data_IF_982226200633
#
_entry.id   IF_982226200633
#
_cell.length_a   1.000
_cell.length_b   1.000
_cell.length_c   1.000
_cell.angle_alpha   90.00
_cell.angle_beta   90.00
_cell.angle_gamma   90.00
#
_symmetry.space_group_name_H-M   'P 1'
#
loop_
_entity.id
_entity.type
_entity.pdbx_description
1 polymer ?
#
# COMPACT_ATOMS: atom_id res chain seq x y z
N UNK A 1 -10.75 -20.69 2.89
CA UNK A 1 -9.54 -19.94 3.35
C UNK A 1 -9.62 -18.81 2.53
N UNK A 2 -9.67 -17.89 3.19
CA UNK A 2 -9.44 -16.33 2.62
C UNK A 2 -8.06 -15.37 3.05
N UNK A 3 -7.65 -14.88 1.86
CA UNK A 3 -5.92 -14.48 1.68
C UNK A 3 -6.70 -13.09 1.26
N UNK A 4 -5.88 -12.22 3.03
CA UNK A 4 -6.18 -10.51 2.48
C UNK A 4 -4.83 -9.88 2.47
N UNK A 5 -4.45 -8.88 1.61
CA UNK A 5 -3.99 -7.71 1.32
C UNK A 5 -4.39 -6.56 2.03
N UNK A 6 -3.20 -5.89 2.71
CA UNK A 6 -3.27 -4.61 2.94
C UNK A 6 -2.45 -3.66 2.41
N UNK A 7 -2.17 -3.42 1.32
CA UNK A 7 -1.60 -2.07 0.43
C UNK A 7 -1.63 -0.62 0.70
N UNK A 8 -0.98 0.15 0.57
CA UNK A 8 -1.15 1.61 0.40
C UNK A 8 0.91 2.16 0.80
N UNK A 9 0.81 3.33 0.47
CA UNK A 9 2.07 3.99 0.72
C UNK A 9 2.44 3.81 2.53
N UNK A 10 3.90 3.81 3.06
CA UNK A 10 3.92 4.16 4.11
C UNK A 10 3.90 5.70 4.50
N UNK A 11 3.89 5.68 5.73
CA UNK A 11 3.13 6.68 6.80
C UNK A 11 1.89 6.80 6.12
N UNK A 12 0.67 5.97 5.49
CA UNK A 12 -0.30 6.60 5.35
C UNK A 12 -1.61 6.00 6.59
N UNK A 13 -1.00 4.57 7.51
CA UNK A 13 -1.43 4.66 8.81
C UNK A 13 -1.99 2.60 8.50
N UNK A 14 -1.53 2.53 7.41
CA UNK A 14 -2.25 1.08 7.02
C UNK A 14 -1.66 -0.12 8.60
N UNK A 15 -0.98 0.51 9.54
CA UNK A 15 -0.59 -0.35 10.57
C UNK A 15 -1.98 -0.78 11.57
N UNK A 16 -2.69 0.28 11.19
CA UNK A 16 -4.10 0.42 11.94
C UNK A 16 -4.70 -0.66 11.10
N UNK A 17 -5.41 -0.96 10.25
CA UNK A 17 -5.80 -2.19 9.50
C UNK A 17 -5.02 -3.67 10.15
N UNK A 18 -3.86 -3.50 9.81
CA UNK A 18 -2.78 -4.40 10.01
C UNK A 18 -3.17 -5.12 11.40
N UNK A 19 -3.16 -4.50 12.27
CA UNK A 19 -3.05 -4.79 13.65
C UNK A 19 -5.21 -5.05 13.69
N UNK A 20 -5.82 -4.09 13.33
CA UNK A 20 -7.71 -4.83 13.09
C UNK A 20 -7.39 -6.24 12.95
N UNK A 21 -7.16 -6.44 11.51
CA UNK A 21 -7.32 -7.62 11.36
C UNK A 21 -6.35 -8.68 12.11
N UNK A 22 -5.32 -8.59 12.44
CA UNK A 22 -4.75 -9.81 13.56
C UNK A 22 -5.87 -9.84 15.11
N UNK A 23 -6.58 -8.49 15.45
CA UNK A 23 -7.34 -8.65 16.50
C UNK A 23 -8.27 -9.59 16.07
N UNK A 24 -8.88 -9.36 14.78
CA UNK A 24 -9.95 -10.32 14.49
C UNK A 24 -9.82 -11.48 13.94
N UNK A 25 -8.73 -12.05 14.76
CA UNK A 25 -8.22 -13.66 14.04
C UNK A 25 -7.48 -13.92 12.88
N UNK A 26 -6.98 -12.96 12.24
CA UNK A 26 -6.54 -13.19 11.02
C UNK A 26 -4.98 -13.64 10.83
N UNK A 27 -4.67 -14.48 10.89
CA UNK A 27 -2.59 -14.82 10.80
C UNK A 27 -2.16 -14.33 9.84
N UNK A 28 -1.45 -12.81 10.26
CA UNK A 28 -0.71 -12.10 9.44
C UNK A 28 0.63 -12.34 9.03
N UNK A 29 1.32 -13.61 9.35
CA UNK A 29 2.10 -14.60 9.24
C UNK A 29 3.27 -14.37 10.34
N UNK A 30 4.45 -15.08 10.09
CA UNK A 30 5.01 -15.93 10.92
C UNK A 30 5.78 -14.51 12.21
N UNK A 31 6.35 -13.94 11.24
CA UNK A 31 7.29 -12.74 12.37
C UNK A 31 6.66 -11.33 11.91
N UNK A 32 6.15 -10.27 13.09
CA UNK A 32 5.78 -9.24 12.56
C UNK A 32 6.64 -8.21 13.15
N UNK A 33 7.35 -6.62 12.22
CA UNK A 33 7.47 -5.73 13.14
C UNK A 33 6.99 -4.82 13.95
N UNK A 34 7.16 -3.85 14.75
CA UNK A 34 6.17 -3.11 15.68
C UNK A 34 4.95 -2.67 14.85
N UNK A 35 5.47 -2.12 13.42
CA UNK A 35 4.21 -1.58 12.33
C UNK A 35 3.36 -2.83 11.76
N UNK A 36 3.29 -3.89 12.30
CA UNK A 36 2.53 -4.89 11.67
C UNK A 36 3.04 -5.45 10.55
N UNK A 37 4.25 -5.14 10.31
CA UNK A 37 4.74 -5.87 8.95
C UNK A 37 4.92 -7.01 8.87
N UNK A 38 4.61 -7.80 7.70
CA UNK A 38 5.68 -8.91 7.94
C UNK A 38 7.05 -9.15 7.21
N UNK A 39 7.93 -9.63 8.33
CA UNK A 39 9.32 -9.67 8.12
C UNK A 39 9.82 -11.00 7.61
N UNK A 40 11.28 -10.96 7.52
CA UNK A 40 11.91 -10.17 6.92
C UNK A 40 11.74 -9.77 5.40
N UNK A 41 11.73 -8.53 5.18
CA UNK A 41 10.99 -8.13 4.08
C UNK A 41 11.76 -7.51 2.56
N UNK A 42 13.21 -8.27 2.86
CA UNK A 42 14.72 -8.06 1.69
C UNK A 42 14.19 -8.78 0.64
N UNK A 43 13.31 -9.85 0.30
CA UNK A 43 13.07 -10.71 -0.84
C UNK A 43 11.91 -9.65 -1.27
N UNK A 44 11.22 -9.63 -0.47
CA UNK A 44 10.29 -8.42 -1.12
C UNK A 44 10.63 -6.96 -1.93
N UNK A 45 11.68 -6.64 -1.55
CA UNK A 45 12.21 -5.59 -1.43
C UNK A 45 13.11 -5.79 -3.18
N UNK A 46 13.37 -7.07 -3.12
CA UNK A 46 14.45 -7.33 -4.35
C UNK A 46 13.26 -7.89 -5.75
N UNK A 47 12.15 -8.14 -5.08
CA UNK A 47 11.11 -8.58 -6.06
C UNK A 47 10.75 -6.92 -6.87
N UNK A 48 10.70 -6.37 -5.93
CA UNK A 48 10.31 -4.29 -6.10
C UNK A 48 11.48 -4.38 -7.28
N UNK A 49 12.96 -4.23 -7.24
CA UNK A 49 13.89 -3.86 -8.22
C UNK A 49 13.70 -4.99 -9.36
N UNK A 50 12.78 -6.11 -9.45
CA UNK A 50 13.14 -7.13 -10.14
C UNK A 50 11.57 -6.43 -11.36
N UNK A 51 10.63 -6.02 -10.55
CA UNK A 51 9.60 -5.61 -11.25
C UNK A 51 9.89 -4.10 -12.30
N UNK A 52 10.67 -3.32 -11.36
CA UNK A 52 10.70 -1.93 -11.45
C UNK A 52 11.32 -2.17 -13.09
N UNK A 53 12.63 -2.68 -13.40
CA UNK A 53 13.21 -3.00 -14.47
C UNK A 53 12.41 -2.46 -15.60
N UNK A 54 10.95 -3.58 -15.66
CA UNK A 54 9.79 -3.10 -17.04
C UNK A 54 8.47 -1.78 -16.66
N UNK A 55 9.10 -0.89 -15.07
CA UNK A 55 8.46 0.93 -15.27
C UNK A 55 9.12 1.88 -16.41
N UNK A 56 8.26 2.29 -16.90
CA UNK A 56 9.09 3.58 -18.11
C UNK A 56 8.52 4.96 -17.29
N UNK A 57 9.60 5.46 -17.44
CA UNK A 57 9.45 6.66 -16.82
C UNK A 57 9.51 7.74 -17.79
N UNK A 58 8.02 8.64 -18.54
CA UNK A 58 7.74 9.07 -18.99
C UNK A 58 8.54 10.75 -18.95
N UNK A 59 8.98 10.99 -17.76
CA UNK A 59 8.87 12.97 -17.67
C UNK A 59 8.47 13.34 -16.26
N UNK A 60 8.51 13.93 -15.64
CA UNK A 60 7.43 14.52 -14.53
C UNK A 60 7.06 13.77 -13.41
N UNK A 61 5.59 13.43 -13.21
CA UNK A 61 5.11 12.12 -12.07
C UNK A 61 4.15 11.43 -13.78
N UNK A 62 4.94 10.88 -14.71
CA UNK A 62 4.44 10.16 -15.61
C UNK A 62 5.31 8.59 -15.00
N UNK A 63 4.14 7.37 -15.41
CA UNK A 63 4.74 5.99 -15.80
C UNK A 63 4.30 5.68 -16.89
N UNK A 64 5.09 4.56 -17.52
CA UNK A 64 4.39 3.54 -18.13
C UNK A 64 4.02 2.44 -17.57
N UNK A 65 2.64 1.33 -16.85
CA UNK A 65 2.89 0.46 -16.60
C UNK A 65 2.17 -0.62 -17.27
N UNK A 66 1.91 -0.43 -18.88
CA UNK A 66 1.16 -1.13 -19.78
C UNK A 66 1.13 -2.58 -20.12
N UNK A 67 3.18 -2.79 -19.70
CA UNK A 67 4.12 -4.08 -19.95
C UNK A 67 3.11 -4.65 -19.07
N UNK A 68 3.40 -4.30 -17.29
CA UNK A 68 3.69 -5.61 -16.31
C UNK A 68 2.37 -6.20 -16.24
N UNK A 69 0.88 -5.78 -16.96
CA UNK A 69 -0.58 -6.44 -16.51
C UNK A 69 -1.01 -7.32 -18.22
N UNK A 70 0.20 -7.45 -19.15
CA UNK A 70 0.37 -8.29 -20.22
C UNK A 70 1.61 -9.35 -19.99
N UNK A 71 2.64 -8.87 -19.96
CA UNK A 71 3.85 -9.59 -20.26
C UNK A 71 4.02 -10.96 -18.85
N UNK A 72 4.70 -12.04 -19.57
CA UNK A 72 5.18 -13.23 -18.13
C UNK A 72 5.43 -12.07 -17.06
N UNK A 73 5.39 -12.81 -15.73
CA UNK A 73 5.79 -12.25 -14.71
C UNK A 73 7.07 -13.01 -14.21
N UNK A 74 7.93 -12.62 -14.21
CA UNK A 74 9.69 -13.31 -13.98
C UNK A 74 9.50 -14.38 -13.27
N UNK A 75 10.07 -15.12 -13.13
CA UNK A 75 10.02 -16.44 -12.35
C UNK A 75 11.15 -16.13 -11.16
N UNK A 76 12.09 -15.44 -11.39
CA UNK A 76 12.47 -14.64 -10.13
C UNK A 76 11.78 -14.03 -9.22
N UNK A 77 11.07 -13.08 -9.50
CA UNK A 77 9.74 -12.33 -9.03
C UNK A 77 9.52 -13.38 -8.24
N UNK A 78 8.29 -14.53 -8.76
CA UNK A 78 7.42 -15.30 -8.38
C UNK A 78 8.16 -15.89 -7.38
N UNK A 79 9.35 -16.42 -7.18
CA UNK A 79 10.46 -17.56 -6.44
C UNK A 79 10.73 -16.18 -5.11
N UNK A 80 10.79 -15.14 -5.13
CA UNK A 80 10.97 -14.09 -3.90
C UNK A 80 9.57 -13.45 -3.13
N UNK A 81 9.03 -13.69 -3.99
CA UNK A 81 7.24 -12.95 -3.26
C UNK A 81 6.52 -14.45 -2.72
N UNK A 82 6.86 -15.42 -3.05
CA UNK A 82 6.26 -16.91 -2.55
C UNK A 82 7.41 -16.96 -1.55
N UNK A 83 8.90 -17.10 -1.31
CA UNK A 83 9.18 -17.23 -0.23
C UNK A 83 9.51 -16.32 1.04
N UNK A 84 9.01 -14.80 0.38
CA UNK A 84 8.49 -13.70 1.47
C UNK A 84 7.35 -14.16 2.47
N UNK A 85 6.33 -14.86 1.41
CA UNK A 85 4.59 -15.43 1.64
C UNK A 85 5.07 -15.75 2.70
N UNK A 86 6.08 -17.00 2.17
CA UNK A 86 5.87 -18.60 2.70
C UNK A 86 4.88 -18.93 4.01
N UNK A 87 5.23 -18.23 5.11
CA UNK A 87 4.44 -18.40 6.42
C UNK A 87 3.18 -18.23 6.12
N UNK A 88 2.67 -17.19 5.25
CA UNK A 88 0.91 -16.95 5.61
C UNK A 88 0.41 -18.43 4.32
N UNK A 89 1.18 -18.14 3.06
CA UNK A 89 0.81 -19.38 2.48
C UNK A 89 0.75 -20.90 2.29
N UNK A 90 1.45 -21.23 3.59
CA UNK A 90 1.38 -22.58 4.18
C UNK A 90 0.99 -22.53 5.43
N UNK A 91 0.06 -21.87 6.15
CA UNK A 91 -0.49 -21.60 7.15
C UNK A 91 -2.07 -21.89 6.83
N UNK A 92 -2.50 -23.07 7.73
CA UNK A 92 -4.15 -23.73 7.84
C UNK A 92 -4.65 -22.70 8.58
N UNK A 93 -4.70 -21.72 8.66
CA UNK A 93 -5.50 -20.77 9.44
C UNK A 93 -6.56 -20.88 8.62
N UNK A 94 -7.93 -20.46 8.89
CA UNK A 94 -8.94 -20.01 7.74
C UNK A 94 -8.86 -18.69 7.10
N UNK A 95 -8.18 -17.75 7.92
CA UNK A 95 -8.01 -16.47 7.49
C UNK A 95 -6.53 -16.15 7.73
N UNK A 96 -6.16 -15.74 6.35
CA UNK A 96 -4.76 -14.97 6.50
C UNK A 96 -4.60 -13.81 5.88
N UNK A 97 -3.64 -13.27 5.72
CA UNK A 97 -2.90 -12.07 5.16
C UNK A 97 -1.66 -11.88 5.59
N UNK A 98 -1.23 -10.69 4.90
CA UNK A 98 0.07 -9.72 4.91
C UNK A 98 -0.41 -8.78 4.62
N UNK A 99 0.82 -7.92 5.73
CA UNK A 99 0.93 -6.13 5.20
C UNK A 99 2.34 -5.86 4.70
N UNK A 100 2.46 -5.21 4.10
CA UNK A 100 4.15 -4.32 4.02
C UNK A 100 3.40 -3.29 2.46
N UNK A 101 4.02 -2.14 3.13
CA UNK A 101 4.16 -0.97 2.35
C UNK A 101 4.27 -1.36 0.48
N UNK A 102 5.91 -1.91 0.60
CA UNK A 102 6.61 -1.65 -0.82
C UNK A 102 5.46 -2.83 -1.48
N UNK A 103 4.47 -3.80 -1.01
CA UNK A 103 3.45 -4.63 -1.63
C UNK A 103 2.94 -3.60 -3.00
N UNK A 104 2.79 -2.21 -2.49
CA UNK A 104 2.16 -1.83 -3.65
C UNK A 104 2.75 -1.36 -5.06
N UNK A 105 4.27 -1.21 -4.57
CA UNK A 105 5.20 -0.83 -5.52
C UNK A 105 5.23 -2.18 -6.89
N UNK A 106 4.67 -3.40 -6.07
CA UNK A 106 4.76 -4.40 -6.80
C UNK A 106 3.12 -4.70 -7.80
N UNK A 107 2.32 -3.84 -7.39
CA UNK A 107 0.93 -4.48 -7.20
C UNK A 107 0.19 -5.32 -8.68
N UNK A 108 0.63 -4.91 -9.67
CA UNK A 108 0.01 -4.93 -10.85
C UNK A 108 0.36 -6.57 -11.23
N UNK A 109 1.98 -7.69 -10.58
CA UNK A 109 1.80 -8.64 -10.49
C UNK A 109 1.46 -9.35 -9.08
N UNK A 110 1.35 -8.25 -8.10
CA UNK A 110 0.52 -9.32 -7.17
C UNK A 110 -0.87 -9.65 -7.61
N UNK A 111 -1.70 -8.81 -8.00
CA UNK A 111 -3.22 -9.03 -8.78
C UNK A 111 -3.03 -10.01 -9.25
N UNK A 112 -2.09 -10.71 -10.23
CA UNK A 112 -2.40 -12.05 -10.75
C UNK A 112 -1.81 -12.74 -10.09
N UNK A 113 -0.41 -13.02 -9.36
CA UNK A 113 -0.20 -14.25 -8.44
C UNK A 113 -1.35 -14.44 -7.88
N UNK A 114 -2.00 -13.55 -7.16
CA UNK A 114 -3.13 -13.99 -6.23
C UNK A 114 -4.27 -13.03 -6.72
N UNK A 115 -4.70 -13.56 -7.11
CA UNK A 115 -6.42 -13.43 -8.40
C UNK A 115 -7.31 -13.00 -7.27
N UNK A 116 -7.66 -14.15 -6.43
CA UNK A 116 -8.79 -14.47 -5.34
C UNK A 116 -8.36 -13.83 -4.21
N UNK A 117 -7.61 -12.85 -4.06
CA UNK A 117 -6.69 -12.23 -2.79
C UNK A 117 -8.00 -10.86 -2.31
N UNK A 118 -8.36 -10.75 -1.32
CA UNK A 118 -9.02 -9.38 -0.98
C UNK A 118 -8.47 -8.74 -0.52
N UNK A 119 -7.89 -7.88 -1.49
CA UNK A 119 -7.05 -6.72 -1.19
C UNK A 119 -7.54 -5.14 -0.80
N UNK A 120 -6.91 -4.65 0.12
CA UNK A 120 -7.56 -3.36 0.90
C UNK A 120 -6.21 -2.49 0.69
N UNK A 121 -7.17 -1.87 -0.52
CA UNK A 121 -6.02 0.01 -0.92
C UNK A 121 -6.39 0.86 0.50
N UNK A 122 -5.54 1.19 1.17
CA UNK A 122 -5.35 2.14 1.93
C UNK A 122 -4.70 3.15 1.60
N UNK A 123 -5.36 4.23 1.51
CA UNK A 123 -4.62 5.89 1.14
C UNK A 123 -5.40 6.87 2.68
N UNK A 124 -4.42 7.63 2.29
CA UNK A 124 -4.01 8.83 3.04
C UNK A 124 -4.09 10.39 2.57
N UNK A 125 -4.31 11.31 2.80
CA UNK A 125 -4.13 12.81 2.26
C UNK A 125 -2.43 13.05 2.05
N UNK A 126 -2.07 12.98 1.24
CA UNK A 126 -0.87 13.28 0.52
C UNK A 126 0.10 13.91 1.62
N UNK A 127 -0.42 15.27 1.99
CA UNK A 127 0.04 16.55 2.54
C UNK A 127 0.08 15.59 4.26
N UNK A 128 -0.11 14.53 4.52
CA UNK A 128 -0.12 14.43 6.17
C UNK A 128 0.80 13.52 5.79
N UNK A 129 0.84 12.38 4.76
CA UNK A 129 1.99 11.29 4.55
C UNK A 129 3.07 11.58 3.81
N UNK A 130 3.80 12.92 3.32
CA UNK A 130 4.68 13.44 2.96
C UNK A 130 5.10 13.83 4.53
N UNK A 131 4.78 13.91 5.57
CA UNK A 131 5.68 14.97 6.22
C UNK A 131 6.92 13.90 7.58
N UNK A 132 6.63 12.26 7.36
CA UNK A 132 7.68 11.51 8.08
C UNK A 132 8.36 11.25 6.97
N UNK A 133 9.71 10.51 7.23
CA UNK A 133 10.48 9.93 6.37
C UNK A 133 10.10 8.35 6.62
N UNK A 134 9.87 7.39 5.73
CA UNK A 134 9.97 5.97 5.03
C UNK A 134 11.04 5.90 4.25
N UNK A 135 10.68 4.08 4.28
CA UNK A 135 12.14 3.66 3.32
C UNK A 135 11.51 3.70 1.71
N UNK A 136 9.88 3.48 1.64
CA UNK A 136 9.19 3.82 0.16
C UNK A 136 9.95 5.35 -0.27
N UNK A 137 10.35 6.06 0.36
CA UNK A 137 10.25 7.62 0.00
C UNK A 137 11.01 7.82 -0.71
N UNK A 138 12.07 6.99 -1.27
CA UNK A 138 12.97 7.14 -2.41
C UNK A 138 13.17 5.85 -3.10
N UNK A 139 11.81 6.41 -4.74
CA UNK A 139 11.46 4.93 -5.51
C UNK A 139 12.80 4.60 -6.18
N UNK A 140 14.01 5.30 -6.19
CA UNK A 140 15.35 4.59 -6.63
C UNK A 140 15.72 3.27 -6.07
N UNK A 141 15.64 3.27 -4.88
CA UNK A 141 16.15 2.45 -3.70
C UNK A 141 15.42 1.09 -4.15
N UNK A 142 14.19 1.33 -5.07
CA UNK A 142 13.49 -0.07 -5.53
C UNK A 142 13.53 -0.69 -6.98
N UNK A 143 14.77 0.33 -7.55
CA UNK A 143 14.87 0.63 -9.05
C UNK A 143 13.87 0.85 -9.73
N UNK A 144 12.78 1.77 -9.30
CA UNK A 144 11.53 2.52 -9.91
C UNK A 144 12.41 4.03 -10.29
N UNK A 145 12.46 4.09 -11.80
CA UNK A 145 12.88 5.58 -12.93
C UNK A 145 12.20 6.70 -12.35
N UNK A 146 12.58 7.69 -11.62
CA UNK A 146 12.01 8.85 -11.27
C UNK A 146 13.05 9.93 -11.69
N UNK A 147 12.94 11.25 -11.95
CA UNK A 147 13.36 12.81 -11.75
C UNK A 147 13.95 12.53 -10.28
N UNK A 148 15.18 12.70 -10.00
CA UNK A 148 15.28 12.92 -8.71
C UNK A 148 15.43 14.55 -8.44
N UNK A 149 15.44 14.38 -6.72
CA UNK A 149 14.95 16.16 -6.44
C UNK A 149 15.94 15.48 -5.19
N UNK A 150 16.47 17.01 -4.68
CA UNK A 150 17.22 17.36 -3.33
C UNK A 150 16.06 17.17 -2.24
N UNK A 151 14.52 17.81 -2.91
CA UNK A 151 13.54 18.65 -2.04
C UNK A 151 13.21 16.89 -1.31
N UNK A 152 13.27 16.77 -0.23
CA UNK A 152 12.64 15.92 0.73
C UNK A 152 11.16 15.29 0.64
N UNK A 153 10.60 16.21 1.00
CA UNK A 153 9.11 16.77 0.64
C UNK A 153 8.38 16.28 -0.53
N UNK A 154 9.36 16.91 -1.61
CA UNK A 154 9.00 16.68 -3.21
C UNK A 154 9.46 14.77 -3.58
N UNK A 155 10.25 14.59 -3.15
CA UNK A 155 10.91 12.86 -3.40
C UNK A 155 9.65 11.98 -2.35
N UNK A 156 8.95 12.59 -1.25
CA UNK A 156 8.10 11.66 -0.92
C UNK A 156 6.29 12.22 -1.50
N UNK A 157 6.52 13.25 -2.04
CA UNK A 157 5.32 13.71 -2.97
C UNK A 157 5.41 12.85 -3.97
N UNK A 158 6.23 12.71 -5.01
CA UNK A 158 6.24 12.05 -6.23
C UNK A 158 6.26 10.54 -5.63
N UNK A 159 6.74 9.66 -4.48
CA UNK A 159 6.84 8.27 -4.02
C UNK A 159 5.07 8.29 -3.71
N UNK A 160 4.45 9.15 -3.25
CA UNK A 160 3.00 9.17 -3.39
C UNK A 160 2.22 8.75 -4.38
N UNK A 161 2.59 9.80 -5.90
CA UNK A 161 2.22 9.66 -6.76
C UNK A 161 2.33 8.63 -7.39
N UNK A 162 3.23 8.19 -7.34
CA UNK A 162 4.17 6.89 -8.05
C UNK A 162 3.45 5.70 -7.38
N UNK A 163 3.00 5.75 -6.28
CA UNK A 163 2.16 4.76 -5.43
C UNK A 163 0.34 4.74 -6.02
N UNK A 164 -0.01 5.69 -6.25
CA UNK A 164 -1.09 5.91 -6.31
C UNK A 164 -1.51 5.22 -8.22
N UNK A 165 -0.68 5.82 -8.89
CA UNK A 165 -0.73 5.79 -10.43
C UNK A 165 -0.80 4.20 -10.46
N UNK A 166 0.20 3.57 -9.66
CA UNK A 166 0.37 2.19 -10.37
C UNK A 166 -0.96 1.02 -9.83
N UNK A 167 -1.53 1.57 -8.68
CA UNK A 167 -2.82 1.39 -8.30
C UNK A 167 -3.56 1.62 -9.21
N UNK A 168 -3.88 2.64 -9.46
CA UNK A 168 -5.51 3.36 -10.62
C UNK A 168 -4.93 2.70 -12.06
N UNK A 169 -3.64 2.20 -12.37
CA UNK A 169 -3.70 1.81 -13.89
C UNK A 169 -3.45 0.12 -13.89
N UNK A 170 -3.44 -0.02 -12.33
CA UNK A 170 -3.48 -1.90 -12.48
C UNK A 170 -5.06 -1.66 -12.70
N UNK A 171 -5.20 -3.01 -13.26
CA UNK A 171 -6.99 -3.33 -13.39
C UNK A 171 -7.45 -4.09 -12.02
N UNK A 172 -8.68 -3.39 -11.82
CA UNK A 172 -9.07 -3.77 -10.30
C UNK A 172 -9.15 -5.67 -10.04
N UNK A 173 -8.40 -6.07 -9.08
CA UNK A 173 -8.52 -7.67 -8.62
C UNK A 173 -10.39 -7.62 -8.36
N UNK A 174 -10.58 -8.94 -8.54
CA UNK A 174 -11.82 -9.45 -7.98
C UNK A 174 -12.63 -9.18 -6.76
N UNK A 175 -11.74 -8.71 -6.02
CA UNK A 175 -11.86 -8.49 -4.44
C UNK A 175 -10.99 -7.40 -4.24
N UNK A 176 -11.79 -5.92 -4.20
CA UNK A 176 -10.67 -4.27 -3.94
C UNK A 176 -12.16 -3.77 -3.35
N UNK A 177 -11.04 -3.32 -1.77
CA UNK A 177 -12.29 -2.27 -1.31
C UNK A 177 -10.89 -1.35 -0.56
N UNK A 178 -11.40 0.11 -0.92
CA UNK A 178 -10.54 1.50 -0.71
C UNK A 178 -10.99 1.77 0.20
N UNK A 179 -10.18 2.47 1.14
CA UNK A 179 -10.10 2.98 2.70
C UNK A 179 -9.68 3.89 2.87
N UNK A 180 -10.03 5.13 2.99
CA UNK A 180 -9.03 6.42 3.80
C UNK A 180 -8.88 6.05 5.40
N UNK A 181 -7.74 6.42 5.57
CA UNK A 181 -7.52 6.54 6.55
C UNK A 181 -8.26 7.47 7.61
N UNK A 182 -8.87 8.97 7.12
CA UNK A 182 -9.35 9.77 7.96
C UNK A 182 -11.10 9.01 7.92
N UNK A 183 -11.36 8.37 6.84
CA UNK A 183 -13.17 7.87 7.14
C UNK A 183 -12.66 6.70 8.30
N UNK A 184 -11.70 5.75 8.53
CA UNK A 184 -11.48 4.85 9.03
C UNK A 184 -11.58 5.42 10.85
N UNK A 185 -10.89 6.36 10.71
CA UNK A 185 -10.39 7.08 12.24
C UNK A 185 -11.98 7.98 12.91
N UNK A 186 -12.84 8.60 11.86
CA UNK A 186 -13.98 9.35 12.24
C UNK A 186 -14.71 8.93 11.78
N UNK A 187 -15.11 8.01 11.00
CA UNK A 187 -16.29 7.22 10.60
C UNK A 187 -15.90 6.14 11.14
N UNK A 188 -15.70 5.72 11.56
CA UNK A 188 -15.19 4.00 12.49
C UNK A 188 -16.13 2.98 12.04
N UNK A 189 -16.84 3.47 13.06
CA UNK A 189 -18.36 2.07 12.34
C UNK A 189 -19.12 2.36 11.19
N UNK A 190 -18.65 3.00 10.30
CA UNK A 190 -19.25 2.85 8.84
C UNK A 190 -18.30 2.38 8.51
N UNK A 191 -17.12 2.92 8.26
CA UNK A 191 -16.05 1.94 7.99
C UNK A 191 -15.41 0.38 8.19
N UNK A 192 -15.87 0.02 9.46
CA UNK A 192 -16.05 -1.28 9.59
C UNK A 192 -16.94 -1.95 8.89
N UNK A 193 -18.28 -1.44 9.24
CA UNK A 193 -19.36 -2.07 8.69
C UNK A 193 -19.10 -2.89 6.94
N UNK A 194 -18.18 -1.71 6.40
CA UNK A 194 -18.09 -1.70 4.95
C UNK A 194 -17.02 -2.98 5.03
N UNK A 195 -16.31 -3.08 5.67
CA UNK A 195 -15.18 -3.82 5.54
C UNK A 195 -15.48 -5.16 5.88
N UNK A 196 -16.33 -5.16 7.25
CA UNK A 196 -17.19 -6.76 7.71
C UNK A 196 -17.85 -7.13 6.50
N UNK A 197 -18.84 -6.36 5.88
CA UNK A 197 -19.02 -7.17 4.60
C UNK A 197 -18.37 -7.69 3.45
N UNK A 198 -17.33 -6.81 3.07
CA UNK A 198 -16.05 -6.84 2.24
C UNK A 198 -15.67 -8.24 2.37
N UNK A 199 -15.50 -8.36 3.67
CA UNK A 199 -14.39 -9.39 4.09
C UNK A 199 -15.32 -11.22 4.67
N UNK A 200 -16.47 -10.23 5.07
CA UNK A 200 -17.30 -11.45 5.41
C UNK A 200 -16.96 -12.12 6.61
N UNK A 201 -16.61 -11.08 7.96
CA UNK A 201 -16.21 -11.81 8.85
C UNK A 201 -16.53 -10.24 9.88
N UNK A 202 -16.87 -10.97 11.42
CA UNK A 202 -16.74 -9.29 11.81
C UNK A 202 -15.34 -9.16 12.43
N UNK A 203 -15.42 -7.80 12.76
CA UNK A 203 -13.59 -6.85 12.63
C UNK A 203 -13.52 -6.40 14.20
N UNK A 204 -12.45 -6.82 14.81
CA UNK A 204 -12.72 -6.36 16.39
C UNK A 204 -12.33 -4.86 16.13
N UNK A 205 -13.09 -4.26 16.65
CA UNK A 205 -12.89 -2.75 17.08
C UNK A 205 -11.42 -2.47 17.52
N UNK A 206 -10.63 -1.99 17.65
CA UNK A 206 -9.18 -1.19 17.93
C UNK A 206 -9.49 0.43 18.28
N UNK A 207 -9.10 1.14 19.76
CA UNK A 207 -8.96 2.42 20.01
C UNK A 207 -8.36 3.25 18.26
N UNK A 208 -8.90 3.81 18.12
CA UNK A 208 -8.34 4.81 16.67
C UNK A 208 -8.45 6.28 17.56
N UNK A 209 -7.50 7.13 17.31
CA UNK A 209 -7.44 8.59 17.41
C UNK A 209 -6.98 9.32 15.82
N UNK A 210 -7.87 10.57 16.19
CA UNK A 210 -7.72 11.53 14.54
C UNK A 210 -6.53 12.00 15.23
N UNK A 211 -5.64 12.50 15.95
CA UNK A 211 -4.51 13.44 16.49
C UNK A 211 -3.82 13.32 14.73
N UNK A 212 -3.51 12.40 14.69
CA UNK A 212 -2.50 12.31 13.10
C UNK A 212 -3.16 13.01 12.17
N UNK A 213 -4.61 13.16 12.31
CA UNK A 213 -5.02 14.02 10.55
C UNK A 213 -5.41 15.23 10.35
N UNK A 214 -5.12 15.68 9.36
CA UNK A 214 -4.83 17.23 8.82
C UNK A 214 -3.68 17.96 9.77
N UNK A 215 -2.34 17.41 10.06
CA UNK A 215 -1.12 17.82 11.00
C UNK A 215 -0.69 18.79 9.98
N UNK A 216 -0.85 18.53 8.35
CA UNK A 216 -0.43 19.50 7.60
C UNK A 216 -0.84 20.70 7.80
N UNK A 217 -1.69 21.06 8.01
CA UNK A 217 -2.52 22.52 8.51
C UNK A 217 -1.74 23.41 9.53
N UNK A 218 -0.68 22.80 10.57
CA UNK A 218 -0.02 23.80 11.10
C UNK A 218 1.50 23.19 10.73
N UNK A 219 1.94 22.39 9.94
CA UNK A 219 2.93 22.47 9.15
C UNK A 219 3.36 23.60 8.42
N UNK A 220 4.76 23.90 8.59
CA UNK A 220 5.18 25.16 7.88
C UNK A 220 5.84 24.62 6.65
N UNK A 221 6.35 23.20 6.65
CA UNK A 221 7.14 22.81 5.43
C UNK A 221 6.05 22.94 4.41
N UNK A 222 6.64 22.57 2.94
CA UNK A 222 6.09 22.76 1.81
C UNK A 222 5.30 21.08 2.09
N UNK A 223 4.18 21.09 1.31
CA UNK A 223 3.03 19.72 1.50
C UNK A 223 2.41 19.95 0.25
N UNK A 224 2.40 21.15 -0.49
CA UNK A 224 1.09 21.41 -1.82
C UNK A 224 2.80 21.23 -2.63
N UNK A 225 1.99 20.62 -4.08
CA UNK A 225 2.46 20.22 -4.85
C UNK A 225 1.47 20.14 -6.04
N UNK A 226 1.71 20.81 -7.39
CA UNK A 226 0.77 21.18 -7.81
C UNK A 226 0.01 19.24 -8.55
N UNK A 227 1.16 18.74 -8.85
CA UNK A 227 0.56 17.68 -9.09
C UNK A 227 -0.03 16.38 -8.21
N UNK A 228 -0.76 16.71 -7.37
CA UNK A 228 -1.19 16.36 -6.10
C UNK A 228 -2.70 16.83 -5.85
N UNK A 229 -2.96 18.00 -6.51
CA UNK A 229 -4.57 18.64 -7.08
C UNK A 229 -5.57 17.29 -7.17
N UNK A 230 -5.48 17.08 -8.59
CA UNK A 230 -6.44 16.31 -9.17
C UNK A 230 -7.00 14.88 -8.17
N UNK A 231 -5.45 14.31 -7.77
CA UNK A 231 -5.56 12.86 -6.68
C UNK A 231 -6.44 13.70 -5.63
N UNK A 232 -6.21 14.17 -4.93
CA UNK A 232 -6.78 15.33 -4.12
C UNK A 232 -7.93 14.86 -4.06
N UNK A 233 -8.53 15.79 -4.97
CA UNK A 233 -10.57 15.80 -5.65
C UNK A 233 -10.79 15.03 -5.49
N UNK A 234 -10.37 13.98 -6.39
CA UNK A 234 -11.02 12.31 -6.69
C UNK A 234 -10.59 11.68 -5.51
N UNK A 235 -10.27 12.00 -4.93
CA UNK A 235 -9.70 10.94 -2.86
C UNK A 235 -10.99 11.80 -1.99
N UNK A 236 -11.30 13.17 -2.68
CA UNK A 236 -12.07 14.04 -1.67
C UNK A 236 -11.82 14.62 -0.55
N UNK A 237 -10.13 15.05 -0.88
CA UNK A 237 -9.87 15.85 0.48
C UNK A 237 -9.22 17.19 -0.18
N UNK A 238 -10.04 18.17 -1.05
CA UNK A 238 -10.64 19.54 -1.13
C UNK A 238 -12.33 19.33 -1.43
#
# INVERSE_FOLDING_TARGET
MALIAIIGRGHSGTRIMSRTLLESGVYMGAQLNPSYDLVPAEEMYEACRIMARYVVHRGGVDWDFSKLHTMPIDAAFTRLVESYLSSVLSSDAERRGWKLPETTLVFPWMVRLFPETKYIGWVRDPRDSIMGRHITDDLSEFGVPYSLTKDGREMRAISWRYQLEIVKATPKPKYWCSVRVEDFCVKQNETMGRLEEFLGFPLSKIPVTADPIGRWKSDTEKHDFDFLQEPMEELGYV
#
